data_IF_144473889720
#
_entry.id   IF_144473889720
#
_cell.length_a   1.000
_cell.length_b   1.000
_cell.length_c   1.000
_cell.angle_alpha   90.00
_cell.angle_beta   90.00
_cell.angle_gamma   90.00
#
_symmetry.space_group_name_H-M   'P 1'
#
loop_
_entity.id
_entity.type
_entity.pdbx_description
1 polymer ?
#
# COMPACT_ATOMS: atom_id res chain seq x y z
N UNK A 1 23.80 -5.52 -16.75
CA UNK A 1 23.80 -5.01 -15.95
C UNK A 1 24.67 -4.22 -15.34
N UNK A 2 24.57 -2.96 -14.27
CA UNK A 2 26.05 -2.77 -12.86
C UNK A 2 25.66 -3.78 -12.11
N UNK A 3 26.48 -4.43 -11.43
CA UNK A 3 26.40 -5.39 -10.63
C UNK A 3 26.42 -4.72 -9.37
N UNK A 4 25.45 -4.32 -8.77
CA UNK A 4 24.66 -3.81 -7.32
C UNK A 4 25.61 -4.24 -6.66
N UNK A 5 26.57 -3.77 -5.46
CA UNK A 5 27.33 -4.73 -4.62
C UNK A 5 26.73 -4.43 -3.11
N UNK A 6 26.59 -5.11 -2.00
CA UNK A 6 26.37 -5.03 -0.53
C UNK A 6 27.38 -3.97 -0.27
N UNK A 7 26.85 -2.60 0.92
CA UNK A 7 28.17 -2.03 1.02
C UNK A 7 29.11 -2.10 2.06
N UNK A 8 30.32 -1.98 1.56
CA UNK A 8 31.37 -1.99 2.63
C UNK A 8 31.32 -2.00 4.14
N UNK A 9 30.43 -0.99 4.04
CA UNK A 9 30.00 -0.64 5.78
C UNK A 9 29.34 -0.99 6.51
N UNK A 10 28.24 -1.80 5.10
CA UNK A 10 27.49 -2.49 5.86
C UNK A 10 28.55 -4.32 5.94
N UNK A 11 28.71 -4.41 5.33
CA UNK A 11 29.76 -5.81 5.24
C UNK A 11 30.54 -5.72 7.06
N UNK A 12 31.14 -4.50 7.12
CA UNK A 12 32.10 -4.45 8.37
C UNK A 12 31.23 -4.01 9.32
N UNK A 13 29.65 -3.95 9.39
CA UNK A 13 28.94 -3.42 10.51
C UNK A 13 29.59 -4.62 11.75
N UNK A 14 29.43 -4.83 12.93
CA UNK A 14 29.07 -5.38 14.16
C UNK A 14 27.56 -6.23 14.29
N UNK A 15 26.65 -5.28 13.79
CA UNK A 15 25.34 -5.90 13.95
C UNK A 15 25.39 -6.84 13.51
N UNK A 16 25.73 -6.89 11.94
CA UNK A 16 25.38 -7.87 10.68
C UNK A 16 25.83 -9.26 11.35
N UNK A 17 26.75 -8.77 12.00
CA UNK A 17 28.14 -10.12 12.64
C UNK A 17 27.70 -11.23 13.76
N UNK A 18 26.43 -10.83 14.10
CA UNK A 18 25.58 -11.43 15.34
C UNK A 18 24.05 -11.73 14.45
N UNK A 19 23.57 -13.06 14.69
CA UNK A 19 21.86 -13.09 14.43
C UNK A 19 21.03 -12.38 15.63
N UNK A 20 19.77 -12.47 15.27
CA UNK A 20 19.18 -11.86 16.01
C UNK A 20 18.51 -12.54 17.48
N UNK A 21 18.36 -11.94 18.26
CA UNK A 21 17.74 -12.67 19.53
C UNK A 21 16.27 -13.37 18.98
N UNK A 22 15.32 -13.18 17.97
CA UNK A 22 14.46 -13.21 17.67
C UNK A 22 14.33 -13.58 16.14
N UNK A 23 14.14 -14.18 15.38
CA UNK A 23 13.41 -14.28 14.07
C UNK A 23 12.38 -13.45 13.47
N UNK A 24 12.63 -12.57 13.18
CA UNK A 24 11.03 -11.72 11.72
C UNK A 24 10.74 -12.35 10.44
N UNK A 25 9.41 -12.15 10.80
CA UNK A 25 8.84 -12.19 9.39
C UNK A 25 8.69 -10.78 8.97
N UNK A 26 9.32 -10.19 8.22
CA UNK A 26 9.51 -8.73 7.75
C UNK A 26 8.35 -8.85 6.18
N UNK A 27 8.01 -7.75 6.21
CA UNK A 27 6.95 -7.78 4.62
C UNK A 27 7.39 -6.36 3.98
N UNK A 28 8.41 -6.71 3.02
CA UNK A 28 9.30 -5.12 2.37
C UNK A 28 8.47 -4.67 0.91
N UNK A 29 8.30 -3.64 1.01
CA UNK A 29 7.60 -2.86 -0.35
C UNK A 29 9.01 -2.31 -0.90
N UNK A 30 8.77 -2.00 -1.92
CA UNK A 30 9.59 -1.45 -3.11
C UNK A 30 9.35 -0.99 -4.35
N UNK A 31 10.21 -0.52 -5.39
CA UNK A 31 10.04 -0.20 -6.36
C UNK A 31 10.13 -1.34 -7.72
N UNK A 32 9.05 -1.84 -8.71
CA UNK A 32 9.18 -3.20 -9.48
C UNK A 32 10.05 -2.27 -11.03
N UNK A 33 10.58 -1.15 -10.78
CA UNK A 33 10.87 -0.92 -12.11
C UNK A 33 12.54 -1.08 -12.71
N UNK A 34 12.66 -1.24 -13.92
CA UNK A 34 14.14 -1.47 -14.17
C UNK A 34 15.21 -0.19 -14.96
N UNK A 35 13.86 0.65 -14.24
CA UNK A 35 15.06 1.49 -14.34
C UNK A 35 15.06 2.35 -12.79
N UNK A 36 14.69 1.61 -11.30
CA UNK A 36 15.43 2.53 -10.66
C UNK A 36 16.36 3.18 -10.22
N UNK A 37 16.96 3.79 -9.69
CA UNK A 37 18.28 4.37 -9.26
C UNK A 37 18.97 3.95 -8.54
N UNK A 38 20.25 3.61 -9.34
CA UNK A 38 21.38 2.71 -8.47
C UNK A 38 21.07 3.15 -6.96
N UNK A 39 20.89 4.46 -6.30
CA UNK A 39 20.89 4.25 -4.88
C UNK A 39 19.61 4.15 -3.88
N UNK A 40 18.57 3.62 -4.73
CA UNK A 40 17.88 3.13 -4.02
C UNK A 40 17.89 1.26 -4.32
N UNK A 41 18.63 0.66 -5.09
CA UNK A 41 18.75 -0.37 -5.70
C UNK A 41 19.87 -1.36 -4.20
N UNK A 42 20.46 -0.05 -4.08
CA UNK A 42 21.88 -0.37 -3.66
C UNK A 42 21.34 -0.65 -2.08
N UNK A 43 20.71 0.11 -1.10
CA UNK A 43 19.28 0.10 -0.15
C UNK A 43 18.91 -0.97 0.03
N UNK A 44 18.03 -1.12 -1.43
CA UNK A 44 17.42 -2.68 -1.40
C UNK A 44 18.03 -3.76 -1.22
N UNK A 45 19.41 -4.21 -1.48
CA UNK A 45 20.31 -5.01 -1.49
C UNK A 45 20.68 -5.27 -0.02
N UNK A 46 21.33 -4.10 0.40
CA UNK A 46 21.41 -3.96 1.53
C UNK A 46 20.57 -4.55 2.82
N UNK A 47 18.92 -3.74 2.30
CA UNK A 47 17.71 -4.29 3.64
C UNK A 47 17.93 -6.48 3.17
N UNK A 48 18.07 -6.51 2.30
CA UNK A 48 17.78 -7.88 1.49
C UNK A 48 19.25 -8.36 2.50
N UNK A 49 20.44 -8.21 2.52
CA UNK A 49 21.09 -8.78 2.94
C UNK A 49 21.32 -8.63 4.85
N UNK A 50 20.72 -7.46 5.15
CA UNK A 50 21.47 -7.39 6.09
C UNK A 50 20.03 -8.19 7.39
N UNK A 51 18.80 -8.48 7.04
CA UNK A 51 17.48 -9.06 7.24
C UNK A 51 18.28 -10.79 7.38
N UNK A 52 18.67 -10.93 6.05
CA UNK A 52 19.04 -12.43 6.04
C UNK A 52 20.39 -13.00 6.81
N UNK A 53 21.24 -11.96 7.46
CA UNK A 53 22.40 -11.80 8.10
C UNK A 53 21.70 -11.82 9.86
N UNK A 54 20.62 -11.14 10.06
CA UNK A 54 20.11 -11.02 11.45
C UNK A 54 19.14 -12.23 11.84
N UNK A 55 19.11 -13.08 10.40
CA UNK A 55 18.29 -14.21 10.67
C UNK A 55 16.57 -14.40 10.21
N UNK A 56 16.62 -12.99 9.97
CA UNK A 56 14.93 -12.23 9.68
C UNK A 56 14.35 -12.77 8.15
N UNK A 57 12.95 -13.23 8.28
CA UNK A 57 12.62 -13.48 6.85
C UNK A 57 12.43 -12.86 5.87
N UNK A 58 12.69 -12.75 4.48
CA UNK A 58 12.30 -11.36 3.67
C UNK A 58 10.99 -11.64 2.87
N UNK A 59 10.15 -10.89 2.80
CA UNK A 59 8.67 -11.17 2.44
C UNK A 59 8.68 -9.89 1.48
N UNK A 60 8.35 -10.18 -0.44
CA UNK A 60 8.65 -8.97 -1.14
C UNK A 60 7.84 -9.68 -2.08
N UNK A 61 7.27 -8.02 -3.32
CA UNK A 61 6.23 -9.11 -3.95
C UNK A 61 6.72 -9.51 -5.18
N UNK A 62 7.81 -10.40 -5.28
CA UNK A 62 9.04 -11.06 -5.87
C UNK A 62 9.49 -10.91 -7.67
N UNK A 63 9.38 -9.51 -7.90
CA UNK A 63 9.16 -9.01 -9.52
C UNK A 63 11.21 -8.93 -9.63
N UNK A 64 10.84 -9.49 -10.95
CA UNK A 64 12.52 -9.82 -11.29
C UNK A 64 13.24 -8.04 -11.57
N UNK A 65 12.93 -6.91 -11.31
CA UNK A 65 13.10 -5.72 -11.19
C UNK A 65 13.60 -5.10 -9.96
N UNK A 66 13.84 -3.66 -10.05
CA UNK A 66 14.37 -2.76 -9.07
C UNK A 66 14.60 -3.13 -7.80
N UNK A 67 13.87 -2.35 -6.74
CA UNK A 67 14.12 -2.77 -5.19
C UNK A 67 13.94 -4.25 -4.67
N UNK A 68 12.73 -4.28 -5.45
CA UNK A 68 12.35 -6.16 -5.41
C UNK A 68 13.58 -6.79 -5.70
N UNK A 69 14.20 -7.31 -7.20
CA UNK A 69 15.30 -7.76 -7.41
C UNK A 69 16.76 -7.90 -6.30
N UNK A 70 17.01 -5.99 -6.10
CA UNK A 70 18.07 -6.21 -5.41
C UNK A 70 17.86 -6.67 -3.74
N UNK A 71 16.85 -6.91 -3.48
CA UNK A 71 16.15 -7.56 -1.97
C UNK A 71 16.44 -9.12 -1.77
N UNK A 72 15.82 -9.37 -3.21
CA UNK A 72 16.07 -10.96 -3.43
C UNK A 72 17.62 -11.71 -3.30
N UNK A 73 18.43 -10.87 -4.25
CA UNK A 73 19.41 -10.76 -4.30
C UNK A 73 20.66 -10.63 -3.24
N UNK A 74 20.43 -9.84 -2.54
CA UNK A 74 20.90 -9.34 -1.18
C UNK A 74 20.13 -10.13 -0.49
N UNK A 75 19.15 -11.15 -0.17
CA UNK A 75 19.13 -11.97 0.70
C UNK A 75 19.51 -13.41 0.15
N UNK A 76 19.98 -13.76 -0.81
CA UNK A 76 20.50 -14.82 -1.43
C UNK A 76 22.18 -14.85 -1.05
N UNK A 77 22.78 -14.00 -0.75
CA UNK A 77 23.59 -13.33 -0.93
C UNK A 77 24.31 -13.73 0.59
N UNK A 78 23.40 -13.00 1.46
CA UNK A 78 23.19 -13.36 2.82
C UNK A 78 22.84 -14.73 3.31
N UNK A 79 22.51 -15.49 2.87
CA UNK A 79 22.00 -17.04 3.14
C UNK A 79 20.75 -17.35 3.74
N UNK A 80 20.13 -16.43 3.53
CA UNK A 80 18.67 -16.38 4.60
C UNK A 80 17.35 -17.03 3.72
N UNK A 81 16.21 -16.23 4.34
CA UNK A 81 14.88 -17.19 4.03
C UNK A 81 13.90 -16.08 3.56
N UNK A 82 13.69 -16.17 2.04
CA UNK A 82 13.11 -14.96 1.44
C UNK A 82 11.39 -15.30 0.76
N UNK A 83 10.49 -15.24 0.80
CA UNK A 83 9.54 -15.70 0.59
C UNK A 83 8.88 -14.09 -0.84
N UNK A 84 8.61 -14.87 -1.67
CA UNK A 84 7.75 -14.08 -3.23
C UNK A 84 6.43 -14.17 -2.82
N UNK A 85 5.86 -13.30 -3.10
CA UNK A 85 4.42 -13.14 -3.17
C UNK A 85 3.53 -12.62 -4.70
N UNK A 86 2.99 -13.29 -5.52
CA UNK A 86 3.49 -12.69 -6.49
C UNK A 86 1.55 -13.34 -7.01
N UNK A 87 0.68 -12.02 -8.07
CA UNK A 87 -0.40 -12.97 -8.42
C UNK A 87 -0.03 -13.54 -9.67
N UNK A 88 -1.10 -14.54 -9.96
CA UNK A 88 -1.17 -15.25 -10.76
C UNK A 88 -0.79 -14.69 -12.34
N UNK A 89 -1.49 -13.37 -12.51
CA UNK A 89 -1.40 -12.49 -13.70
C UNK A 89 -0.06 -12.31 -14.39
N UNK A 90 1.06 -12.21 -13.59
CA UNK A 90 1.98 -12.30 -13.82
C UNK A 90 3.33 -13.30 -13.87
N UNK A 91 2.87 -14.27 -13.77
CA UNK A 91 3.10 -15.72 -14.08
C UNK A 91 3.26 -16.41 -15.68
N UNK A 92 3.18 -15.42 -16.48
CA UNK A 92 3.16 -15.61 -17.74
C UNK A 92 3.83 -16.79 -18.15
N UNK A 93 2.59 -17.92 -18.66
CA UNK A 93 3.25 -19.13 -19.60
C UNK A 93 2.43 -19.21 -20.58
N UNK A 94 2.46 -19.56 -21.83
CA UNK A 94 1.52 -19.28 -23.32
C UNK A 94 1.34 -17.57 -23.42
N UNK A 95 1.93 -17.47 -24.70
CA UNK A 95 1.84 -16.49 -25.74
C UNK A 95 2.51 -15.50 -25.67
N UNK A 96 3.36 -14.81 -27.20
CA UNK A 96 4.18 -13.59 -27.29
C UNK A 96 3.39 -12.00 -26.63
N UNK A 97 3.90 -11.03 -25.90
CA UNK A 97 3.61 -9.77 -25.96
C UNK A 97 3.87 -8.83 -27.38
N UNK A 98 3.57 -9.73 -28.16
CA UNK A 98 3.48 -8.75 -29.64
C UNK A 98 2.76 -7.56 -29.64
N UNK A 99 3.74 -6.87 -30.83
CA UNK A 99 3.54 -4.89 -31.13
C UNK A 99 1.81 -4.97 -31.20
N UNK A 100 1.14 -4.13 -30.54
CA UNK A 100 -0.13 -3.83 -30.50
C UNK A 100 -1.03 -3.28 -31.93
N UNK A 101 -1.80 -3.28 -32.49
CA UNK A 101 -2.38 -2.02 -33.37
C UNK A 101 -2.17 -0.62 -33.25
N UNK A 102 -2.17 -0.16 -31.89
CA UNK A 102 -2.59 0.58 -31.37
C UNK A 102 -1.19 1.50 -30.45
N UNK A 103 0.20 0.36 -31.22
CA UNK A 103 1.10 1.45 -30.82
C UNK A 103 1.64 1.74 -29.35
N UNK A 104 1.06 0.53 -28.23
CA UNK A 104 1.40 0.45 -26.90
C UNK A 104 1.81 -0.61 -26.46
N UNK A 105 2.98 -1.05 -26.32
CA UNK A 105 3.84 -2.25 -25.95
C UNK A 105 3.66 -2.48 -23.98
N UNK A 106 3.13 -3.74 -23.60
CA UNK A 106 3.38 -3.83 -22.41
C UNK A 106 3.26 -6.07 -22.28
N UNK A 107 4.35 -6.18 -21.42
CA UNK A 107 5.23 -5.91 -20.76
C UNK A 107 6.22 -7.06 -20.05
N UNK A 108 7.25 -7.12 -20.20
CA UNK A 108 8.25 -8.14 -19.81
C UNK A 108 8.24 -8.43 -18.84
N UNK A 109 7.83 -9.01 -18.04
CA UNK A 109 7.87 -9.52 -16.41
C UNK A 109 7.34 -10.14 -15.26
N UNK A 110 8.24 -11.26 -15.06
CA UNK A 110 7.91 -12.56 -14.52
C UNK A 110 8.56 -12.19 -13.16
N UNK A 111 8.20 -13.61 -12.25
CA UNK A 111 8.87 -13.91 -10.81
C UNK A 111 10.54 -13.52 -11.15
N UNK A 112 11.25 -13.11 -10.39
CA UNK A 112 12.82 -13.30 -9.98
C UNK A 112 13.30 -14.57 -10.00
N UNK A 113 13.87 -14.81 -10.62
CA UNK A 113 15.00 -16.11 -11.05
C UNK A 113 15.76 -16.61 -10.25
N UNK A 114 15.80 -16.25 -9.08
CA UNK A 114 16.36 -16.86 -7.48
C UNK A 114 14.78 -17.62 -6.84
N UNK A 115 13.46 -17.36 -7.29
CA UNK A 115 12.40 -18.37 -7.21
C UNK A 115 12.26 -19.53 -8.10
N UNK A 116 12.99 -20.07 -9.35
CA UNK A 116 12.56 -21.16 -10.38
C UNK A 116 13.48 -21.72 -9.83
N UNK A 117 14.61 -21.84 -8.45
CA UNK A 117 15.44 -22.60 -8.00
C UNK A 117 14.96 -23.77 -7.45
N UNK A 118 15.34 -24.85 -7.10
CA UNK A 118 14.55 -25.90 -6.31
C UNK A 118 15.09 -25.56 -4.97
N UNK A 119 14.60 -25.22 -3.91
CA UNK A 119 15.10 -25.54 -2.46
C UNK A 119 15.41 -26.99 -2.34
N UNK A 120 16.76 -26.76 -1.70
CA UNK A 120 17.17 -27.79 -0.77
C UNK A 120 17.50 -27.20 0.55
N UNK A 121 17.08 -27.45 1.74
CA UNK A 121 16.48 -26.59 3.22
C UNK A 121 17.98 -27.09 3.58
N UNK A 122 18.90 -28.02 3.17
CA UNK A 122 20.44 -28.25 3.53
C UNK A 122 21.59 -27.75 3.06
N UNK A 123 21.12 -27.20 2.17
CA UNK A 123 22.07 -26.69 1.55
C UNK A 123 21.74 -25.48 0.64
N UNK A 124 22.06 -24.05 1.22
CA UNK A 124 21.95 -22.43 0.49
C UNK A 124 21.26 -21.76 1.29
N UNK A 125 20.23 -20.90 0.72
CA UNK A 125 19.04 -19.76 0.40
C UNK A 125 17.42 -20.93 0.61
N UNK A 126 16.61 -20.43 1.80
CA UNK A 126 15.60 -20.73 1.50
C UNK A 126 14.50 -19.94 0.71
N UNK A 127 14.03 -20.07 -0.37
CA UNK A 127 12.86 -19.82 -1.28
C UNK A 127 11.95 -19.96 -1.33
N UNK A 128 10.56 -19.16 -0.84
CA UNK A 128 9.31 -19.89 -0.91
C UNK A 128 8.79 -18.47 -2.38
N UNK A 129 7.83 -19.69 -2.80
CA UNK A 129 6.46 -18.64 -3.77
C UNK A 129 5.36 -18.53 -2.91
N UNK A 130 4.59 -17.75 -2.95
CA UNK A 130 3.18 -17.68 -3.20
C UNK A 130 2.59 -16.91 -3.81
N UNK A 131 1.36 -17.70 -4.58
CA UNK A 131 0.77 -17.53 -5.51
C UNK A 131 -0.64 -17.24 -4.96
N UNK A 132 -1.17 -15.70 -5.11
CA UNK A 132 -2.27 -15.26 -5.12
C UNK A 132 -2.92 -15.49 -6.62
N UNK A 133 -4.25 -16.46 -6.53
CA UNK A 133 -5.29 -16.74 -7.38
C UNK A 133 -6.63 -16.20 -7.60
N UNK A 134 -6.92 -14.98 -6.74
CA UNK A 134 -8.15 -14.10 -6.24
C UNK A 134 -8.22 -13.90 -7.80
N UNK A 135 -9.34 -12.99 -8.32
CA UNK A 135 -9.72 -12.25 -8.91
C UNK A 135 -9.23 -10.49 -9.19
N UNK A 136 -8.36 -10.12 -7.76
CA UNK A 136 -7.69 -8.63 -7.48
C UNK A 136 -6.41 -9.19 -6.90
N UNK A 137 -6.20 -7.94 -6.74
CA UNK A 137 -4.67 -7.53 -6.06
C UNK A 137 -5.11 -7.54 -4.02
N UNK A 138 -6.34 -7.62 -3.51
CA UNK A 138 -6.46 -7.90 -1.98
C UNK A 138 -6.00 -9.48 -1.39
N UNK A 139 -5.98 -9.78 -2.56
CA UNK A 139 -5.40 -11.57 -1.75
C UNK A 139 -3.89 -11.46 -1.88
N UNK A 140 -3.45 -10.85 -2.83
CA UNK A 140 -1.73 -10.66 -2.93
C UNK A 140 -1.81 -10.01 -1.29
N UNK A 141 -2.36 -8.64 -1.01
CA UNK A 141 -1.66 -7.86 -0.60
C UNK A 141 -1.89 -8.55 0.96
N UNK A 142 -3.01 -9.43 1.19
CA UNK A 142 -2.91 -9.94 2.33
C UNK A 142 -2.19 -11.27 2.51
N UNK A 143 -1.31 -12.00 1.15
CA UNK A 143 -0.34 -13.00 1.87
C UNK A 143 0.60 -12.24 1.50
N UNK A 144 0.98 -11.20 1.24
CA UNK A 144 2.19 -10.21 1.94
C UNK A 144 2.22 -10.21 3.19
N UNK A 145 1.10 -9.83 4.00
CA UNK A 145 1.31 -9.29 5.53
C UNK A 145 0.69 -10.54 6.50
N UNK A 146 0.53 -11.52 5.49
CA UNK A 146 -0.15 -12.94 6.95
C UNK A 146 0.76 -13.31 7.19
N UNK A 147 0.73 -13.62 8.98
CA UNK A 147 2.33 -13.79 9.56
C UNK A 147 3.40 -12.75 9.84
N UNK A 148 3.45 -11.25 9.10
CA UNK A 148 4.40 -10.62 9.25
C UNK A 148 4.36 -9.82 10.74
N UNK A 149 5.61 -9.80 11.15
CA UNK A 149 5.58 -8.92 11.94
C UNK A 149 6.10 -7.42 11.54
N UNK A 150 6.09 -6.88 10.54
CA UNK A 150 6.50 -5.20 10.38
C UNK A 150 6.94 -5.06 8.77
N UNK A 151 6.56 -4.32 8.50
CA UNK A 151 6.94 -3.65 7.22
C UNK A 151 8.37 -2.35 7.27
N UNK A 152 8.60 -2.98 6.36
CA UNK A 152 9.77 -2.07 5.73
C UNK A 152 9.51 -1.60 4.36
N UNK A 153 9.41 -0.13 4.39
CA UNK A 153 8.91 0.13 2.89
C UNK A 153 10.54 0.99 2.23
N UNK A 154 10.53 0.88 0.87
CA UNK A 154 11.92 1.50 0.22
C UNK A 154 11.46 2.14 -1.03
N UNK A 155 11.99 3.41 -1.57
CA UNK A 155 11.40 3.93 -2.52
C UNK A 155 10.54 3.14 -3.62
N UNK A 156 9.54 3.56 -4.20
CA UNK A 156 8.81 2.78 -5.19
C UNK A 156 7.91 3.84 -5.74
N UNK A 157 6.70 3.69 -6.31
CA UNK A 157 5.77 4.08 -6.99
C UNK A 157 4.12 3.85 -6.66
N UNK A 158 3.28 3.84 -7.38
CA UNK A 158 1.83 3.98 -6.97
C UNK A 158 1.70 2.76 -6.15
N UNK A 159 2.16 1.64 -6.63
CA UNK A 159 1.66 0.61 -5.77
C UNK A 159 2.36 0.17 -4.51
N UNK A 160 3.48 0.54 -4.54
CA UNK A 160 4.35 0.72 -3.04
C UNK A 160 3.81 1.47 -2.18
N UNK A 161 3.09 2.63 -2.78
CA UNK A 161 2.51 3.39 -2.22
C UNK A 161 0.83 2.81 -1.42
N UNK A 162 -0.03 2.07 -2.51
CA UNK A 162 -1.07 1.66 -2.04
C UNK A 162 -0.65 1.00 -0.57
N UNK A 163 0.08 -0.32 -0.90
CA UNK A 163 0.51 -1.29 -0.13
C UNK A 163 0.83 -0.29 1.13
N UNK A 164 1.66 1.02 1.42
CA UNK A 164 2.14 1.28 2.26
C UNK A 164 0.70 2.13 3.10
N UNK A 165 -0.28 2.96 2.51
CA UNK A 165 -1.21 3.70 2.97
C UNK A 165 -2.23 2.66 3.35
N UNK A 166 -2.75 1.54 2.84
CA UNK A 166 -3.14 0.38 3.67
C UNK A 166 -2.99 -0.01 5.02
N UNK A 167 -1.68 -0.20 5.45
CA UNK A 167 -1.13 -0.40 6.19
C UNK A 167 -1.12 0.43 7.19
N UNK A 168 -0.89 2.07 7.11
CA UNK A 168 -0.78 2.76 7.37
C UNK A 168 -2.16 3.44 8.08
N UNK A 169 -3.55 3.20 7.32
CA UNK A 169 -4.89 3.37 7.27
C UNK A 169 -5.41 2.09 8.75
N UNK A 170 -5.36 0.95 8.47
CA UNK A 170 -5.06 -0.06 9.42
C UNK A 170 -4.27 -0.06 10.59
N UNK A 171 -3.03 0.89 10.48
CA UNK A 171 -2.75 1.02 11.89
C UNK A 171 -3.08 2.28 12.56
N UNK A 172 -3.82 3.53 11.68
CA UNK A 172 -4.57 4.81 12.42
C UNK A 172 -5.70 4.07 12.75
N UNK A 173 -6.56 3.18 12.51
CA UNK A 173 -7.78 2.51 13.16
C UNK A 173 -7.54 1.35 13.97
N UNK A 174 -6.25 1.20 14.14
CA UNK A 174 -6.15 0.35 15.75
C UNK A 174 -6.77 -1.23 15.20
N UNK A 175 -6.75 -1.72 13.71
CA UNK A 175 -7.10 -2.88 14.05
C UNK A 175 -5.95 -4.12 14.18
N UNK A 176 -6.47 -4.73 14.75
CA UNK A 176 -5.86 -6.18 15.29
C UNK A 176 -4.46 -6.47 14.76
N UNK A 177 -4.44 -6.56 13.04
CA UNK A 177 -3.39 -6.79 12.16
C UNK A 177 -2.73 -5.87 11.80
N UNK A 178 -2.46 -4.72 12.61
CA UNK A 178 -1.85 -3.79 11.99
C UNK A 178 -0.74 -3.79 12.46
N UNK A 179 0.42 -3.45 11.25
CA UNK A 179 2.08 -4.26 11.74
C UNK A 179 2.67 -2.24 12.13
N UNK A 180 4.01 -2.70 12.82
CA UNK A 180 4.77 -1.66 12.85
C UNK A 180 5.20 -1.17 11.35
N UNK A 181 6.00 0.25 11.31
CA UNK A 181 5.80 0.84 9.64
C UNK A 181 7.26 1.30 9.67
N UNK A 182 7.90 0.98 9.08
CA UNK A 182 9.27 1.86 8.62
C UNK A 182 9.59 2.33 7.58
N UNK A 183 9.49 3.64 7.07
CA UNK A 183 10.03 3.58 5.84
C UNK A 183 11.81 3.88 5.98
N UNK A 184 12.25 3.42 4.38
CA UNK A 184 13.88 4.18 4.18
C UNK A 184 14.01 5.05 3.48
N UNK A 185 14.18 6.34 3.93
CA UNK A 185 14.00 7.70 3.53
C UNK A 185 15.24 8.01 2.73
N UNK A 186 15.55 7.31 2.00
CA UNK A 186 16.97 7.52 0.88
C UNK A 186 16.81 8.72 0.24
N UNK A 187 17.75 9.25 0.37
CA UNK A 187 18.02 11.00 -0.40
C UNK A 187 16.82 11.83 -0.05
N UNK A 188 15.99 11.53 1.21
CA UNK A 188 14.64 12.59 1.46
C UNK A 188 14.10 11.87 0.45
N UNK A 189 13.41 10.75 -0.29
CA UNK A 189 12.72 10.24 -1.56
C UNK A 189 11.35 10.61 -0.79
N UNK A 190 10.95 10.24 1.27
CA UNK A 190 9.55 10.25 1.80
C UNK A 190 9.81 11.82 2.40
N UNK A 191 9.98 12.29 2.40
CA UNK A 191 10.32 13.74 2.71
C UNK A 191 8.87 14.69 2.60
N UNK A 192 8.43 14.49 1.14
CA UNK A 192 6.86 15.35 1.01
C UNK A 192 5.78 14.06 2.00
N UNK A 193 5.84 12.91 1.73
CA UNK A 193 4.83 12.49 3.01
C UNK A 193 5.28 12.85 4.19
N UNK A 194 6.47 12.60 4.59
CA UNK A 194 6.63 13.64 6.41
C UNK A 194 6.02 14.75 6.66
N UNK A 195 5.99 15.60 5.41
CA UNK A 195 5.69 17.19 5.62
C UNK A 195 3.75 17.27 5.24
N UNK A 196 3.67 16.50 4.53
CA UNK A 196 2.10 16.01 4.17
C UNK A 196 1.48 15.58 5.31
N UNK A 197 2.08 14.90 6.14
CA UNK A 197 1.66 14.22 7.65
C UNK A 197 1.59 14.94 8.42
N UNK A 198 2.86 15.66 8.99
CA UNK A 198 2.99 16.94 9.65
C UNK A 198 2.01 17.74 9.46
N UNK A 199 1.80 18.60 8.41
CA UNK A 199 0.50 19.34 7.73
C UNK A 199 -0.74 19.06 7.89
N UNK A 200 -0.88 17.56 7.73
CA UNK A 200 -2.00 16.81 8.20
C UNK A 200 -2.15 16.59 9.72
N UNK A 201 -1.33 16.74 10.49
CA UNK A 201 -1.32 16.89 11.64
C UNK A 201 -1.72 18.07 12.45
N UNK A 202 -1.18 19.14 11.80
CA UNK A 202 -1.58 20.18 12.42
C UNK A 202 -2.72 21.52 11.83
N UNK A 203 -3.07 20.28 10.88
CA UNK A 203 -5.07 21.04 10.51
C UNK A 203 -6.02 20.03 11.15
N UNK A 204 -5.12 19.23 12.17
CA UNK A 204 -6.07 18.25 12.67
C UNK A 204 -6.89 17.50 11.76
N UNK A 205 -6.19 16.80 11.16
CA UNK A 205 -6.66 15.69 9.93
C UNK A 205 -6.39 14.38 10.04
N UNK A 206 -5.52 14.36 10.77
CA UNK A 206 -4.03 13.29 11.72
C UNK A 206 -4.46 13.16 13.44
N UNK A 207 -5.32 12.55 14.08
CA UNK A 207 -5.04 12.34 15.89
C UNK A 207 -3.80 12.13 15.86
N UNK A 208 -3.17 11.01 16.09
CA UNK A 208 -1.88 10.38 15.88
C UNK A 208 -0.90 11.03 15.62
N UNK A 209 0.18 11.52 15.92
CA UNK A 209 1.75 12.14 15.13
C UNK A 209 2.16 11.67 14.09
N UNK A 210 2.82 11.87 13.16
CA UNK A 210 2.98 11.30 11.92
C UNK A 210 4.80 10.14 12.32
N UNK A 211 4.82 10.23 13.48
CA UNK A 211 5.87 9.41 13.82
C UNK A 211 5.36 7.91 14.90
N UNK A 212 4.20 8.40 14.86
CA UNK A 212 3.12 7.15 15.51
C UNK A 212 2.59 6.30 14.36
N UNK A 213 2.37 6.71 13.22
CA UNK A 213 1.77 6.04 12.39
C UNK A 213 2.77 5.57 11.54
N UNK A 214 4.26 6.26 11.23
CA UNK A 214 5.10 5.79 9.80
C UNK A 214 6.64 6.06 10.42
N UNK A 215 7.60 5.15 10.61
CA UNK A 215 8.67 5.47 11.01
C UNK A 215 9.55 5.96 9.63
N UNK A 216 10.50 6.35 9.94
CA UNK A 216 11.35 7.04 8.90
C UNK A 216 12.65 7.24 9.35
N UNK A 217 13.90 6.48 8.84
CA UNK A 217 15.14 6.10 8.91
C UNK A 217 15.99 6.40 7.27
N UNK A 218 17.22 6.78 7.76
CA UNK A 218 17.79 6.95 6.44
C UNK A 218 18.36 5.74 5.37
N UNK A 219 18.57 4.74 6.81
CA UNK A 219 19.51 3.30 5.91
C UNK A 219 18.60 2.66 6.05
N UNK A 220 18.73 1.12 5.34
CA UNK A 220 18.25 0.01 5.65
C UNK A 220 18.71 -0.79 6.91
N UNK A 221 20.10 -0.90 7.34
CA UNK A 221 20.29 -1.02 8.57
C UNK A 221 19.66 -0.04 10.02
N UNK A 222 19.43 0.76 9.84
CA UNK A 222 18.52 1.67 11.25
C UNK A 222 17.43 1.09 10.96
N UNK A 223 16.55 0.59 9.88
CA UNK A 223 15.35 -0.11 9.57
C UNK A 223 15.16 -1.10 10.71
N UNK A 224 16.29 -2.20 10.46
CA UNK A 224 16.14 -3.38 10.97
C UNK A 224 16.80 -3.27 12.55
N UNK A 225 17.88 -2.79 12.83
CA UNK A 225 17.71 -1.97 14.09
C UNK A 225 16.35 -1.51 14.77
N UNK A 226 15.46 -0.88 14.12
CA UNK A 226 14.43 -0.06 14.66
C UNK A 226 13.56 -1.28 15.03
N UNK A 227 13.19 -2.10 14.22
CA UNK A 227 12.20 -3.49 14.06
C UNK A 227 12.79 -4.18 15.36
N UNK A 228 14.14 -4.69 15.67
CA UNK A 228 14.55 -5.64 16.92
C UNK A 228 14.24 -4.77 17.95
N UNK A 229 14.60 -2.91 18.38
CA UNK A 229 13.99 -2.64 19.30
C UNK A 229 12.71 -2.72 19.91
N UNK A 230 11.93 -2.70 18.98
CA UNK A 230 10.75 -2.13 19.16
C UNK A 230 10.32 -3.99 19.48
N UNK A 231 11.10 -5.07 18.80
CA UNK A 231 10.15 -6.31 19.07
C UNK A 231 10.65 -6.63 20.65
N UNK A 232 11.64 -6.49 21.13
CA UNK A 232 12.36 -6.25 22.41
C UNK A 232 11.82 -5.31 23.71
N UNK A 233 11.23 -4.26 22.95
CA UNK A 233 10.17 -3.78 23.73
C UNK A 233 9.02 -4.65 24.29
N UNK A 234 8.59 -4.75 25.74
CA UNK A 234 7.45 -5.01 26.44
C UNK A 234 6.32 -4.37 25.78
N UNK A 235 6.47 -3.20 24.85
CA UNK A 235 5.40 -2.27 24.49
C UNK A 235 5.12 -2.98 23.18
N UNK A 236 5.71 -3.71 22.50
CA UNK A 236 5.48 -3.86 21.11
C UNK A 236 3.76 -4.14 21.07
N UNK A 237 3.17 -5.42 21.55
CA UNK A 237 1.73 -5.26 21.52
C UNK A 237 1.02 -4.04 21.80
N UNK A 238 1.39 -3.37 22.32
CA UNK A 238 0.83 -1.44 22.72
C UNK A 238 1.35 -0.68 22.09
N UNK A 239 2.42 -0.84 21.37
CA UNK A 239 2.35 -0.07 19.58
C UNK A 239 2.25 -0.62 18.31
N UNK A 240 2.03 -1.73 18.88
CA UNK A 240 1.39 -2.53 17.56
C UNK A 240 -0.04 -2.23 17.12
N UNK A 241 -0.65 -2.27 19.08
CA UNK A 241 -2.54 -1.87 18.12
C UNK A 241 -2.66 -0.49 19.32
N UNK A 242 -2.48 0.67 18.50
CA UNK A 242 -2.80 2.06 19.33
C UNK A 242 -4.32 1.89 19.77
N UNK A 243 -4.12 2.74 21.06
CA UNK A 243 -5.37 2.40 22.19
C UNK A 243 -6.54 2.39 21.45
N UNK A 244 -7.47 1.23 21.27
CA UNK A 244 -9.33 1.65 20.58
C UNK A 244 -9.63 2.58 21.44
N UNK A 245 -10.24 3.54 20.20
CA UNK A 245 -11.40 4.43 20.62
C UNK A 245 -12.11 3.82 21.35
N UNK A 246 -12.43 4.86 22.86
CA UNK A 246 -13.72 3.43 23.40
C UNK A 246 -15.27 3.85 22.39
N UNK A 247 -15.38 2.85 21.61
CA UNK A 247 -16.82 2.88 21.35
C UNK A 247 -18.13 3.16 22.21
N UNK A 248 -18.17 4.41 22.61
CA UNK A 248 -19.30 5.16 22.98
C UNK A 248 -20.24 5.44 21.82
N UNK A 249 -20.60 4.82 21.05
CA UNK A 249 -21.98 4.90 20.29
C UNK A 249 -23.16 5.33 21.63
N UNK A 250 -23.23 6.39 22.09
CA UNK A 250 -24.12 6.99 22.56
C UNK A 250 -25.63 6.28 21.83
N UNK A 251 -26.18 5.11 22.09
CA UNK A 251 -27.42 5.46 21.34
C UNK A 251 -28.31 6.12 21.66
N UNK A 252 -28.26 7.39 20.90
CA UNK A 252 -29.39 8.64 20.87
C UNK A 252 -30.69 8.02 21.07
N UNK A 253 -31.37 7.69 22.23
CA UNK A 253 -33.19 6.94 22.57
C UNK A 253 -33.66 8.23 21.49
N UNK A 254 -33.64 8.21 20.24
CA UNK A 254 -35.18 8.99 19.89
C UNK A 254 -36.26 8.03 20.35
N UNK A 255 -36.93 7.61 21.00
CA UNK A 255 -38.08 7.56 21.77
C UNK A 255 -38.58 9.31 22.48
N UNK A 256 -38.76 10.10 21.88
CA UNK A 256 -39.22 11.29 22.50
C UNK A 256 -40.41 11.94 21.64
N UNK A 257 -41.34 11.66 21.97
CA UNK A 257 -42.77 12.06 21.54
C UNK A 257 -42.95 13.64 21.42
N UNK A 258 -42.92 14.74 20.82
CA UNK A 258 -43.82 15.68 19.73
C UNK A 258 -43.19 15.85 18.82
N UNK A 259 -43.86 15.50 17.52
CA UNK A 259 -43.92 16.60 16.35
C UNK A 259 -45.19 16.17 15.68
N UNK A 260 -46.16 16.84 16.23
CA UNK A 260 -47.66 17.29 16.01
C UNK A 260 -47.94 18.58 16.02
N UNK A 261 -47.48 19.14 17.01
CA UNK A 261 -47.72 21.10 17.00
C UNK A 261 -46.49 21.84 15.87
N UNK A 262 -46.46 22.02 14.67
CA UNK A 262 -46.26 22.33 13.54
C UNK A 262 -45.70 21.72 12.08
N UNK A 263 -46.78 21.83 11.45
CA UNK A 263 -47.31 22.48 9.96
C UNK A 263 -48.60 21.77 9.43
N UNK A 264 -49.04 23.36 9.01
CA UNK A 264 -50.44 22.97 8.48
C UNK A 264 -50.42 22.14 6.81
N UNK A 265 -50.64 21.00 6.98
CA UNK A 265 -50.77 20.45 5.33
C UNK A 265 -52.21 19.52 5.31
N UNK A 266 -53.25 20.01 4.81
CA UNK A 266 -54.75 19.99 4.72
C UNK A 266 -53.93 18.67 3.39
N UNK A 267 -54.70 17.43 3.94
CA UNK A 267 -55.03 16.07 3.06
C UNK A 267 -56.06 15.66 2.72
N UNK A 268 -56.79 15.83 2.12
CA UNK A 268 -58.39 15.09 2.05
C UNK A 268 -58.00 13.53 1.49
N UNK A 269 -59.24 13.14 2.09
CA UNK A 269 -58.89 11.68 2.50
C UNK A 269 -59.52 10.97 1.31
N UNK A 270 -58.91 9.78 0.86
CA UNK A 270 -59.82 8.46 -0.02
C UNK A 270 -58.72 7.48 -0.81
N UNK A 271 -58.69 6.35 -0.90
CA UNK A 271 -59.05 5.04 -0.60
C UNK A 271 -58.41 4.21 -0.53
N UNK A 272 -57.56 3.55 0.38
CA UNK A 272 -56.70 2.06 0.16
C UNK A 272 -57.69 0.73 -0.71
N UNK A 273 -57.75 0.44 -1.70
CA UNK A 273 -57.78 -0.80 -2.16
C UNK A 273 -56.86 -1.57 -2.57
N UNK A 274 -56.94 -2.75 -1.88
CA UNK A 274 -56.36 -4.19 -2.39
C UNK A 274 -56.73 -4.67 -3.70
N UNK A 275 -55.69 -5.18 -4.19
CA UNK A 275 -55.99 -5.86 -5.95
C UNK A 275 -55.29 -7.23 -5.89
N UNK A 276 -55.40 -8.20 -5.95
CA UNK A 276 -54.59 -9.32 -6.66
C UNK A 276 -53.31 -9.57 -7.46
N UNK A 277 -52.97 -10.65 -7.55
CA UNK A 277 -52.05 -10.77 -8.54
C UNK A 277 -52.57 -11.02 -9.91
N UNK A 278 -51.67 -11.04 -11.02
CA UNK A 278 -51.73 -12.08 -12.29
C UNK A 278 -50.13 -11.69 -12.92
N UNK A 279 -49.67 -12.86 -13.31
CA UNK A 279 -48.92 -13.25 -14.16
C UNK A 279 -49.10 -12.68 -15.76
N UNK A 280 -48.00 -11.80 -16.46
CA UNK A 280 -47.84 -12.16 -17.84
C UNK A 280 -46.40 -11.88 -18.42
N UNK A 281 -45.73 -12.53 -19.77
CA UNK A 281 -44.51 -12.30 -19.95
C UNK A 281 -44.28 -10.82 -20.83
N UNK A 282 -42.69 -11.17 -21.28
CA UNK A 282 -42.39 -10.84 -22.02
C UNK A 282 -41.82 -9.05 -22.76
N UNK A 283 -41.02 -8.65 -22.31
CA UNK A 283 -40.00 -7.44 -23.24
C UNK A 283 -39.07 -6.78 -23.09
N UNK A 284 -38.29 -7.03 -24.27
CA UNK A 284 -36.83 -6.28 -24.03
C UNK A 284 -36.63 -4.53 -23.88
N UNK A 285 -35.53 -4.12 -23.16
CA UNK A 285 -35.87 -2.59 -22.64
C UNK A 285 -35.77 -1.72 -23.67
N UNK A 286 -36.48 -0.45 -23.68
CA UNK A 286 -35.62 0.72 -24.41
C UNK A 286 -35.34 1.85 -23.34
N UNK A 287 -34.55 2.49 -23.91
CA UNK A 287 -33.65 3.59 -23.49
C UNK A 287 -34.54 4.88 -23.18
N UNK A 288 -34.58 5.57 -22.44
CA UNK A 288 -35.33 6.74 -22.25
C UNK A 288 -34.00 7.77 -21.81
N UNK A 289 -34.56 8.76 -23.42
CA UNK A 289 -33.64 10.54 -23.00
C UNK A 289 -34.21 11.01 -21.80
N UNK A 290 -33.22 11.19 -20.86
CA UNK A 290 -34.07 12.52 -20.46
C UNK A 290 -33.43 14.12 -20.67
N UNK A 291 -34.58 14.84 -21.47
CA UNK A 291 -34.62 16.41 -21.48
C UNK A 291 -35.39 17.22 -20.53
N UNK A 292 -34.83 17.90 -20.43
CA UNK A 292 -35.39 19.43 -19.96
C UNK A 292 -34.99 18.92 -18.49
N UNK A 293 -34.79 20.43 -17.30
CA UNK A 293 -35.57 21.64 -17.85
C UNK A 293 -34.32 22.70 -17.18
N UNK A 294 -33.98 23.93 -18.06
CA UNK A 294 -32.97 24.66 -17.56
C UNK A 294 -33.73 26.13 -16.81
N UNK A 295 -33.29 26.45 -15.84
CA UNK A 295 -33.59 27.78 -15.61
C UNK A 295 -32.65 28.66 -15.51
N UNK A 296 -32.69 29.61 -16.68
CA UNK A 296 -31.68 30.58 -16.54
C UNK A 296 -32.58 32.04 -15.70
N UNK A 297 -31.73 32.89 -14.98
CA UNK A 297 -31.87 34.05 -14.74
C UNK A 297 -31.00 34.78 -14.25
N UNK A 298 -30.13 36.03 -15.02
CA UNK A 298 -29.94 37.35 -14.30
C UNK A 298 -29.22 37.51 -13.24
N UNK A 299 -28.35 38.16 -12.73
CA UNK A 299 -27.12 38.53 -13.50
C UNK A 299 -26.99 39.55 -12.43
N UNK A 300 -25.73 39.97 -12.42
CA UNK A 300 -25.05 41.02 -11.73
C UNK A 300 -23.43 41.24 -12.47
N UNK A 301 -23.34 42.68 -12.88
CA UNK A 301 -21.99 43.16 -13.37
C UNK A 301 -21.21 43.58 -12.09
N UNK A 302 -19.95 43.35 -12.42
CA UNK A 302 -18.85 44.26 -12.07
C UNK A 302 -17.57 43.44 -13.32
N UNK A 303 -17.07 44.54 -13.82
CA UNK A 303 -16.06 45.03 -14.67
C UNK A 303 -14.49 45.32 -14.68
N UNK A 304 -13.34 45.70 -15.77
CA UNK A 304 -12.39 45.53 -15.50
C UNK A 304 -11.23 44.41 -14.82
N UNK A 305 -10.13 44.02 -14.81
CA UNK A 305 -9.43 44.99 -16.25
C UNK A 305 -8.11 44.66 -16.89
N UNK A 306 -7.46 44.69 -18.03
CA UNK A 306 -6.62 44.10 -18.33
C UNK A 306 -6.00 42.86 -18.70
N UNK A 307 -5.78 42.32 -19.76
CA UNK A 307 -5.08 41.28 -20.96
C UNK A 307 -3.84 42.40 -21.37
N UNK A 308 -3.23 41.79 -20.94
CA UNK A 308 -1.41 41.88 -21.75
C UNK A 308 -1.16 41.49 -22.89
N UNK A 309 -0.54 41.59 -23.88
CA UNK A 309 -0.67 40.88 -25.10
C UNK A 309 0.91 40.08 -25.26
N UNK A 310 1.30 39.14 -25.78
CA UNK A 310 2.53 38.52 -26.13
C UNK A 310 2.04 37.50 -27.40
N UNK A 311 2.84 36.69 -28.29
CA UNK A 311 4.42 37.38 -28.89
C UNK A 311 5.25 37.64 -28.04
N UNK A 312 6.92 37.06 -28.67
CA UNK A 312 6.71 36.47 -29.36
C UNK A 312 8.49 35.16 -29.60
N UNK A 313 8.42 34.37 -29.84
CA UNK A 313 9.64 33.95 -31.01
C UNK A 313 9.36 32.47 -30.83
N UNK A 314 9.75 31.40 -32.28
CA UNK A 314 10.39 31.14 -33.20
C UNK A 314 11.72 30.18 -32.37
#
# INVERSE_FOLDING_TARGET
>A
MTSITIDDQVLQSDFIQQPASRSLRVTCYGSSSSKTPEKYLKEARNLGYILAKRGHTCVNGAGSFGCMAAMNDGAVEGNGHIVGVIHKMWLVDQGDWASTPTGKTLRDGGAHSVFEKSNNPSEGPIREMLIADGPDLQERKRLLVEGAHALVVLPGGPGTWDELWEMACARKLGLHNSLPIVCVNVDHFYQPFLEMMQRAYEDRLLEQKPDEVIHFVETAEEAVRWLEEIQNSDDFASKAVLKKRPSTLRKSSFFGSDLTSKFPFSLMPGSWISGSESEEEGGKPSVLLWQGILPLMVGLSVGFLVGTKSKFER
#
